data_IF_246809842441
#
_entry.id   IF_246809842441
#
_cell.length_a   1.000
_cell.length_b   1.000
_cell.length_c   1.000
_cell.angle_alpha   90.00
_cell.angle_beta   90.00
_cell.angle_gamma   90.00
#
_symmetry.space_group_name_H-M   'P 1'
#
loop_
_entity.id
_entity.type
_entity.pdbx_description
1 polymer ?
#
# COMPACT_ATOMS: atom_id res chain seq x y z
N UNK A 1 9.75 -25.52 -8.31
CA UNK A 1 8.25 -26.08 -6.91
C UNK A 1 7.94 -24.75 -6.71
N UNK A 2 8.56 -23.66 -5.92
CA UNK A 2 8.23 -22.62 -5.88
C UNK A 2 7.02 -21.22 -7.12
N UNK A 3 7.77 -21.84 -8.26
CA UNK A 3 6.92 -20.93 -9.46
C UNK A 3 5.44 -21.85 -9.57
N UNK A 4 5.75 -22.72 -9.40
CA UNK A 4 4.34 -23.46 -10.10
C UNK A 4 2.93 -23.27 -9.00
N UNK A 5 3.77 -23.53 -7.58
CA UNK A 5 2.60 -22.93 -6.76
C UNK A 5 2.17 -21.64 -7.30
N UNK A 6 3.18 -20.16 -7.35
CA UNK A 6 2.84 -19.28 -7.33
C UNK A 6 1.82 -19.10 -8.66
N UNK A 7 2.06 -19.81 -9.60
CA UNK A 7 0.69 -19.65 -10.92
C UNK A 7 -0.26 -20.25 -10.39
N UNK A 8 -0.09 -21.55 -9.94
CA UNK A 8 -1.55 -22.00 -9.17
C UNK A 8 -2.51 -20.91 -8.35
N UNK A 9 -1.80 -20.84 -7.30
CA UNK A 9 -2.52 -19.73 -6.65
C UNK A 9 -2.99 -18.32 -7.37
N UNK A 10 -2.26 -18.11 -8.26
CA UNK A 10 -3.16 -17.07 -9.59
C UNK A 10 -4.26 -17.24 -9.90
N UNK A 11 -4.35 -18.68 -10.52
CA UNK A 11 -5.47 -19.45 -11.18
C UNK A 11 -6.52 -19.49 -10.25
N UNK A 12 -6.14 -19.79 -9.26
CA UNK A 12 -7.45 -19.93 -8.65
C UNK A 12 -8.22 -19.18 -7.63
N UNK A 13 -7.43 -18.46 -7.42
CA UNK A 13 -8.24 -16.77 -7.30
C UNK A 13 -8.99 -16.11 -8.22
N UNK A 14 -8.44 -16.71 -9.57
CA UNK A 14 -9.31 -15.94 -10.75
C UNK A 14 -10.58 -16.81 -10.95
N UNK A 15 -10.36 -18.15 -10.34
CA UNK A 15 -11.34 -19.01 -10.71
C UNK A 15 -12.62 -18.95 -9.20
N UNK A 16 -12.07 -18.60 -8.62
CA UNK A 16 -12.79 -17.58 -6.94
C UNK A 16 -13.63 -16.00 -7.78
N UNK A 17 -12.55 -15.83 -8.11
CA UNK A 17 -13.47 -14.18 -8.26
C UNK A 17 -13.93 -14.84 -9.95
N UNK A 18 -14.22 -15.46 -10.63
CA UNK A 18 -14.97 -16.06 -11.86
C UNK A 18 -16.68 -16.44 -10.84
N UNK A 19 -15.94 -17.68 -10.31
CA UNK A 19 -17.64 -17.81 -9.98
C UNK A 19 -17.87 -17.42 -8.64
N UNK A 20 -17.47 -15.95 -8.41
CA UNK A 20 -18.54 -14.93 -7.58
C UNK A 20 -18.79 -14.28 -8.06
N UNK A 21 -18.27 -13.53 -9.73
CA UNK A 21 -18.82 -12.71 -10.86
C UNK A 21 -20.38 -13.20 -11.07
N UNK A 22 -21.30 -11.78 -10.68
CA UNK A 22 -22.55 -12.00 -10.93
C UNK A 22 -22.82 -11.97 -12.58
N UNK A 23 -22.03 -11.49 -13.32
CA UNK A 23 -22.09 -11.20 -14.62
C UNK A 23 -21.20 -12.26 -15.55
N UNK A 24 -20.85 -13.25 -15.56
CA UNK A 24 -20.16 -13.91 -16.43
C UNK A 24 -19.65 -14.10 -17.57
N UNK A 25 -20.72 -13.32 -18.19
CA UNK A 25 -20.78 -13.39 -19.72
C UNK A 25 -19.85 -11.41 -20.20
N UNK A 26 -19.88 -10.98 -19.39
CA UNK A 26 -19.47 -9.31 -19.91
C UNK A 26 -18.09 -9.71 -19.25
N UNK A 27 -17.35 -10.72 -18.43
CA UNK A 27 -16.27 -10.57 -17.46
C UNK A 27 -14.90 -9.84 -19.01
N UNK A 28 -14.47 -9.18 -18.53
CA UNK A 28 -13.36 -8.40 -19.71
C UNK A 28 -12.14 -8.96 -19.76
N UNK A 29 -11.93 -10.36 -20.20
CA UNK A 29 -10.36 -11.28 -19.94
C UNK A 29 -9.41 -10.48 -20.84
N UNK A 30 -9.64 -9.62 -21.24
CA UNK A 30 -8.78 -8.55 -22.18
C UNK A 30 -8.01 -7.63 -21.19
N UNK A 31 -8.48 -7.26 -20.30
CA UNK A 31 -8.50 -5.86 -19.17
C UNK A 31 -7.41 -6.81 -18.09
N UNK A 32 -8.24 -8.18 -17.46
CA UNK A 32 -7.63 -8.83 -16.53
C UNK A 32 -6.29 -9.41 -17.11
N UNK A 33 -6.07 -9.82 -18.34
CA UNK A 33 -4.80 -10.09 -19.09
C UNK A 33 -3.55 -8.85 -18.91
N UNK A 34 -3.94 -7.71 -18.92
CA UNK A 34 -3.43 -6.58 -18.80
C UNK A 34 -3.15 -6.37 -18.19
N UNK A 35 -4.08 -6.36 -16.44
CA UNK A 35 -3.61 -6.02 -15.88
C UNK A 35 -2.70 -7.05 -14.74
N UNK A 36 -2.79 -8.27 -15.19
CA UNK A 36 -1.56 -9.75 -14.61
C UNK A 36 -0.46 -9.30 -15.22
N UNK A 37 -0.17 -8.74 -16.91
CA UNK A 37 0.98 -8.21 -17.29
C UNK A 37 1.68 -7.10 -16.81
N UNK A 38 0.69 -6.22 -16.52
CA UNK A 38 1.13 -5.00 -15.54
C UNK A 38 1.90 -5.17 -14.77
N UNK A 39 1.32 -5.75 -13.58
CA UNK A 39 1.54 -6.56 -11.98
C UNK A 39 2.89 -6.86 -12.23
N UNK A 40 3.19 -8.69 -13.08
CA UNK A 40 4.25 -8.79 -12.93
C UNK A 40 5.38 -8.23 -13.66
N UNK A 41 5.39 -6.79 -14.44
CA UNK A 41 6.38 -6.40 -15.17
C UNK A 41 6.62 -5.37 -14.00
N UNK A 42 5.75 -4.82 -13.29
CA UNK A 42 5.79 -3.82 -12.35
C UNK A 42 6.67 -4.57 -10.80
N UNK A 43 6.09 -5.42 -10.75
CA UNK A 43 6.67 -6.17 -9.59
C UNK A 43 8.27 -6.85 -9.90
N UNK A 44 8.41 -7.17 -11.18
CA UNK A 44 9.83 -7.47 -11.93
C UNK A 44 10.39 -6.56 -11.83
N UNK A 45 10.13 -5.16 -12.37
CA UNK A 45 10.86 -3.98 -12.41
C UNK A 45 11.29 -3.71 -11.07
N UNK A 46 10.35 -3.73 -10.04
CA UNK A 46 10.91 -2.85 -8.73
C UNK A 46 11.75 -3.87 -7.70
N UNK A 47 11.34 -5.59 -7.96
CA UNK A 47 12.53 -6.12 -7.25
C UNK A 47 13.73 -6.31 -7.71
N UNK A 48 13.69 -6.77 -9.29
CA UNK A 48 15.01 -7.42 -10.19
C UNK A 48 15.77 -6.36 -10.55
N UNK A 49 15.52 -4.96 -10.48
CA UNK A 49 16.33 -4.41 -11.05
C UNK A 49 17.13 -3.48 -9.81
N UNK A 50 18.07 -2.85 -9.81
CA UNK A 50 18.79 -1.75 -9.06
C UNK A 50 18.18 -0.48 -8.61
N UNK A 51 17.37 0.13 -9.98
CA UNK A 51 16.81 1.21 -10.14
C UNK A 51 15.50 1.18 -9.53
N UNK A 52 14.54 -0.32 -9.82
CA UNK A 52 13.47 0.07 -9.11
C UNK A 52 13.97 -0.70 -6.90
N UNK A 53 14.62 -0.91 -6.80
CA UNK A 53 15.22 -1.28 -5.60
C UNK A 53 15.59 0.25 -4.61
N UNK A 54 16.21 0.99 -5.46
CA UNK A 54 16.77 2.12 -5.21
C UNK A 54 15.23 3.56 -5.05
N UNK A 55 13.87 2.88 -5.90
CA UNK A 55 12.64 3.87 -5.58
C UNK A 55 12.22 2.84 -4.32
N UNK A 56 12.20 1.68 -4.18
CA UNK A 56 11.52 1.08 -3.16
C UNK A 56 12.02 1.80 -1.72
N UNK A 57 13.18 1.60 -1.54
CA UNK A 57 14.11 2.13 -0.39
C UNK A 57 13.60 3.73 -0.56
N UNK A 58 13.88 4.16 -1.30
CA UNK A 58 13.52 5.85 -1.19
C UNK A 58 12.05 5.92 -0.94
N UNK A 59 11.10 5.33 -0.99
CA UNK A 59 9.99 5.21 -0.53
C UNK A 59 9.90 4.66 0.66
N UNK A 60 10.20 3.70 1.51
CA UNK A 60 10.08 3.19 2.59
C UNK A 60 11.04 3.88 3.77
N UNK A 61 12.33 5.23 2.77
CA UNK A 61 12.63 5.66 4.39
C UNK A 61 12.16 7.26 4.36
N UNK A 62 10.93 7.71 3.36
CA UNK A 62 9.88 8.37 3.38
C UNK A 62 9.06 7.75 4.64
N UNK A 63 8.06 7.06 4.66
CA UNK A 63 7.70 6.59 5.73
C UNK A 63 8.17 6.36 6.74
N UNK A 64 9.28 5.91 6.97
CA UNK A 64 9.76 5.41 7.97
C UNK A 64 10.29 7.09 8.56
N UNK A 65 10.43 8.42 8.20
CA UNK A 65 10.42 9.48 8.61
C UNK A 65 9.31 10.41 8.82
N UNK A 66 8.15 9.39 8.31
CA UNK A 66 7.03 10.09 8.53
C UNK A 66 6.09 9.29 10.01
N UNK A 67 6.91 8.27 10.26
CA UNK A 67 6.29 7.11 11.37
C UNK A 67 7.26 7.96 12.25
N UNK A 68 8.71 8.36 12.44
CA UNK A 68 9.28 9.30 13.68
C UNK A 68 8.32 10.40 14.29
N UNK A 69 8.15 11.34 13.26
CA UNK A 69 7.25 12.36 13.37
C UNK A 69 5.92 12.28 13.80
N UNK A 70 5.06 11.17 13.57
CA UNK A 70 4.09 10.81 14.35
C UNK A 70 4.45 10.33 15.44
N UNK A 71 5.62 9.75 15.69
CA UNK A 71 5.72 8.87 16.95
C UNK A 71 6.44 9.96 18.28
N UNK A 72 6.44 11.34 17.79
CA UNK A 72 6.96 12.46 18.44
C UNK A 72 5.49 12.68 18.68
N UNK A 73 5.09 13.40 17.61
CA UNK A 73 3.96 13.94 18.12
C UNK A 73 2.76 13.00 19.17
N UNK A 74 3.07 11.54 19.07
CA UNK A 74 2.78 10.85 20.38
C UNK A 74 2.95 11.26 21.29
N UNK A 75 4.32 11.38 21.46
CA UNK A 75 5.52 11.32 22.63
C UNK A 75 5.03 12.65 23.48
N UNK A 76 4.08 13.70 22.22
CA UNK A 76 4.22 15.06 22.91
C UNK A 76 3.09 14.69 23.95
N UNK A 77 1.93 14.34 23.52
CA UNK A 77 0.59 14.08 23.82
C UNK A 77 0.29 13.07 25.08
N UNK A 78 0.98 11.93 25.10
CA UNK A 78 0.93 11.00 26.32
C UNK A 78 2.54 10.97 26.70
N UNK A 79 3.35 11.95 26.69
CA UNK A 79 4.72 11.49 27.60
C UNK A 79 4.45 11.50 28.98
N UNK A 80 3.29 11.86 29.42
CA UNK A 80 3.25 11.61 31.47
C UNK A 80 2.36 10.62 31.40
N UNK A 81 2.35 9.55 30.64
CA UNK A 81 1.16 8.51 30.45
C UNK A 81 2.47 7.41 31.29
N UNK A 82 2.45 6.60 32.73
CA UNK A 82 3.33 5.93 32.76
C UNK A 82 2.76 4.56 32.48
N UNK A 83 3.33 4.32 32.04
CA UNK A 83 3.18 2.87 30.86
C UNK A 83 4.47 2.02 31.99
N UNK A 84 3.44 0.62 32.49
CA UNK A 84 4.53 -0.34 33.03
C UNK A 84 5.90 -0.57 32.14
N UNK A 85 6.90 -1.20 33.10
CA UNK A 85 8.54 -0.88 32.55
C UNK A 85 8.45 -2.15 31.21
N UNK A 86 8.88 -1.55 30.04
CA UNK A 86 7.89 -3.11 28.57
C UNK A 86 6.87 -3.20 28.38
N UNK A 87 6.10 -2.46 28.65
CA UNK A 87 4.79 -2.97 28.11
C UNK A 87 4.17 -1.44 27.08
N UNK A 88 4.23 -2.25 26.11
CA UNK A 88 3.65 -1.64 24.27
C UNK A 88 2.33 -1.48 24.28
N UNK A 89 1.54 -0.30 24.82
CA UNK A 89 -0.04 0.05 24.35
C UNK A 89 -0.09 0.15 23.21
N UNK A 90 -0.64 -1.01 22.27
CA UNK A 90 -1.26 -1.04 21.42
C UNK A 90 -1.86 0.46 20.62
N UNK A 91 -2.32 1.05 21.81
CA UNK A 91 -3.25 2.09 21.57
C UNK A 91 -2.34 3.60 20.98
N UNK A 92 -0.99 3.41 22.11
CA UNK A 92 -0.38 4.58 21.75
C UNK A 92 1.15 4.59 20.20
N UNK A 93 1.23 3.03 19.91
CA UNK A 93 1.85 2.29 18.96
C UNK A 93 1.22 2.54 17.89
N UNK A 94 -0.20 2.01 17.55
CA UNK A 94 -0.61 1.82 16.58
C UNK A 94 -1.96 2.59 15.87
N UNK A 95 -3.11 2.78 16.70
CA UNK A 95 -4.04 3.75 16.60
C UNK A 95 -3.52 5.02 16.24
N UNK A 96 -2.84 5.57 17.11
CA UNK A 96 -2.62 7.16 16.97
C UNK A 96 -1.66 7.57 15.79
N UNK A 97 -0.90 6.73 15.57
CA UNK A 97 -0.09 7.22 14.44
C UNK A 97 -0.97 6.62 13.04
N UNK A 98 -1.51 5.79 13.01
CA UNK A 98 -3.12 5.74 11.91
C UNK A 98 -3.79 7.04 11.55
N UNK A 99 -4.03 7.95 13.02
CA UNK A 99 -4.93 9.26 13.32
C UNK A 99 -3.54 10.55 12.73
N UNK A 100 -2.35 10.42 12.56
CA UNK A 100 -1.47 11.14 11.75
C UNK A 100 -1.27 11.19 10.76
N UNK A 101 -1.46 9.67 9.61
CA UNK A 101 -1.36 9.40 8.88
C UNK A 101 -2.40 9.77 7.67
N UNK A 102 -3.49 9.50 8.32
CA UNK A 102 -4.95 9.80 8.02
C UNK A 102 -5.11 11.57 7.93
N UNK A 103 -4.32 12.75 8.68
CA UNK A 103 -4.13 14.05 9.23
C UNK A 103 -3.76 14.62 7.83
N UNK A 104 -2.72 13.43 7.48
CA UNK A 104 -1.57 13.88 6.18
C UNK A 104 -1.93 13.60 5.30
N UNK A 105 -2.84 12.28 4.96
CA UNK A 105 -3.57 12.42 4.06
C UNK A 105 -4.85 13.29 3.60
N UNK A 106 -5.25 13.75 4.40
CA UNK A 106 -6.49 14.89 4.00
C UNK A 106 -5.83 15.81 3.85
N UNK A 107 -4.55 16.65 4.66
CA UNK A 107 -3.55 17.80 3.95
C UNK A 107 -3.45 17.67 2.29
N UNK A 108 -2.93 16.23 2.40
CA UNK A 108 -2.36 16.20 0.83
C UNK A 108 -3.36 16.29 -0.30
N UNK A 109 -4.94 15.08 0.14
CA UNK A 109 -6.14 15.46 -0.70
C UNK A 109 -6.04 17.12 -0.82
N UNK A 110 -6.32 17.56 0.11
CA UNK A 110 -7.19 19.46 0.26
C UNK A 110 -6.13 19.78 -0.43
N UNK A 111 -4.93 20.24 -0.52
CA UNK A 111 -3.45 20.50 -1.36
C UNK A 111 -3.64 19.68 -2.95
N UNK A 112 -4.27 19.22 -3.33
CA UNK A 112 -4.57 18.61 -4.17
C UNK A 112 -3.28 17.47 -4.90
N UNK A 113 -2.37 17.21 -3.89
CA UNK A 113 -1.17 16.46 -4.08
C UNK A 113 -1.31 14.55 -4.48
N UNK A 114 -2.31 14.61 -3.49
CA UNK A 114 -2.59 13.15 -3.91
C UNK A 114 -3.57 12.50 -4.92
N UNK A 115 -4.72 13.92 -5.18
CA UNK A 115 -5.78 13.65 -6.54
C UNK A 115 -4.44 14.05 -7.54
N UNK A 116 -3.26 14.69 -7.72
CA UNK A 116 -2.46 14.78 -8.64
C UNK A 116 -1.84 13.68 -9.37
N UNK A 117 -0.87 12.88 -8.27
CA UNK A 117 -0.58 11.41 -8.23
C UNK A 117 -1.48 10.69 -8.60
N UNK A 118 -2.45 10.80 -8.42
CA UNK A 118 -3.19 9.59 -8.82
C UNK A 118 -3.67 9.84 -10.41
N UNK A 119 -4.27 10.82 -10.34
CA UNK A 119 -4.07 11.19 -12.18
C UNK A 119 -2.94 10.87 -13.19
N UNK A 120 -1.87 10.77 -12.77
CA UNK A 120 -0.74 10.52 -13.63
C UNK A 120 -0.90 9.11 -13.52
N UNK A 121 -0.56 8.83 -12.14
CA UNK A 121 -0.50 6.86 -11.99
C UNK A 121 -1.50 6.19 -12.74
N UNK A 122 -3.30 6.57 -12.53
CA UNK A 122 -4.26 6.20 -13.44
C UNK A 122 -4.45 6.68 -14.85
N UNK A 123 -3.42 7.19 -15.61
CA UNK A 123 -3.45 7.66 -16.90
C UNK A 123 -4.98 8.24 -17.18
N UNK A 124 -5.08 9.65 -16.73
CA UNK A 124 -5.72 10.30 -16.70
C UNK A 124 -7.70 10.35 -16.95
N UNK A 125 -7.68 8.94 -16.30
CA UNK A 125 -9.48 8.33 -16.84
C UNK A 125 -9.60 7.57 -15.70
N UNK A 126 -10.05 8.72 -14.47
CA UNK A 126 -10.45 8.71 -13.24
C UNK A 126 -10.94 10.26 -12.70
#
# INVERSE_FOLDING_TARGET
MSILFGLLAVIIVLAIAYAMSNDRKNVNFIGIGVMLLAQVLTTWFMFMTPIGEAVINFISDIFNKLIEFGTEGVNFVLGGVTVEENASVFFFNVLLIIIFFSTILSVLTYLKVLPFIIKYLGWGNF
#
